data_IF_890508047020
#
_entry.id   IF_890508047020
#
_cell.length_a   1.000
_cell.length_b   1.000
_cell.length_c   1.000
_cell.angle_alpha   90.00
_cell.angle_beta   90.00
_cell.angle_gamma   90.00
#
_symmetry.space_group_name_H-M   'P 1'
#
loop_
_entity.id
_entity.type
_entity.pdbx_description
1 polymer ?
#
# COMPACT_ATOMS: atom_id res chain seq x y z
N UNK A 1 -4.01 -8.82 22.46
CA UNK A 1 -4.26 -9.58 21.17
C UNK A 1 -4.47 -10.80 21.11
N UNK A 2 -3.44 -12.01 21.32
CA UNK A 2 -3.93 -13.16 21.03
C UNK A 2 -4.54 -13.91 22.12
N UNK A 3 -5.23 -12.93 23.89
CA UNK A 3 -5.60 -13.87 24.34
C UNK A 3 -7.38 -13.39 23.88
N UNK A 4 -7.64 -12.31 23.19
CA UNK A 4 -8.99 -11.74 22.81
C UNK A 4 -8.91 -13.13 21.41
N UNK A 5 -8.25 -13.11 21.02
CA UNK A 5 -8.17 -14.47 19.67
C UNK A 5 -8.66 -15.98 20.09
N UNK A 6 -7.67 -16.17 20.78
CA UNK A 6 -8.30 -17.08 21.45
C UNK A 6 -9.93 -17.14 22.26
N UNK A 7 -9.89 -16.36 22.94
CA UNK A 7 -11.59 -16.26 23.63
C UNK A 7 -12.33 -16.41 22.57
N UNK A 8 -12.25 -15.45 22.06
CA UNK A 8 -13.03 -15.64 20.36
C UNK A 8 -13.25 -16.80 19.60
N UNK A 9 -12.35 -17.49 19.64
CA UNK A 9 -11.70 -18.74 19.17
C UNK A 9 -12.61 -20.17 19.74
N UNK A 10 -12.56 -19.96 20.86
CA UNK A 10 -13.01 -20.74 21.82
C UNK A 10 -15.19 -20.55 21.71
N UNK A 11 -15.31 -19.41 21.75
CA UNK A 11 -16.62 -19.32 21.22
C UNK A 11 -17.27 -19.77 20.27
N UNK A 12 -16.36 -19.53 18.98
CA UNK A 12 -17.07 -19.68 18.10
C UNK A 12 -17.32 -21.15 17.55
N UNK A 13 -15.78 -21.79 18.25
CA UNK A 13 -15.63 -23.51 17.85
C UNK A 13 -16.28 -24.21 18.91
N UNK A 14 -15.98 -24.08 20.36
CA UNK A 14 -16.44 -24.87 21.01
C UNK A 14 -18.20 -24.77 21.65
N UNK A 15 -18.40 -23.16 21.84
CA UNK A 15 -19.37 -22.59 22.93
C UNK A 15 -20.74 -23.02 21.43
N UNK A 16 -20.29 -22.84 19.63
CA UNK A 16 -20.74 -22.56 18.94
C UNK A 16 -21.67 -21.19 18.50
N UNK A 17 -21.02 -20.03 18.69
CA UNK A 17 -21.71 -19.05 18.88
C UNK A 17 -21.07 -18.14 17.23
N UNK A 18 -22.02 -17.65 17.04
CA UNK A 18 -21.90 -16.65 15.40
C UNK A 18 -20.65 -16.22 15.20
N UNK A 19 -20.16 -16.42 14.59
CA UNK A 19 -19.27 -15.80 14.03
C UNK A 19 -19.11 -14.27 13.81
N UNK A 20 -20.30 -13.50 13.56
CA UNK A 20 -20.26 -12.66 13.00
C UNK A 20 -21.61 -11.56 13.83
N UNK A 21 -21.36 -12.58 15.15
CA UNK A 21 -21.96 -12.06 16.49
C UNK A 21 -21.76 -11.02 17.20
N UNK A 22 -23.01 -10.04 17.83
CA UNK A 22 -22.56 -9.40 18.73
C UNK A 22 -21.43 -9.40 19.67
N UNK A 23 -21.29 -10.47 20.42
CA UNK A 23 -20.32 -10.73 21.23
C UNK A 23 -19.15 -10.98 20.80
N UNK A 24 -18.99 -11.68 19.58
CA UNK A 24 -17.23 -11.64 18.72
C UNK A 24 -16.93 -10.18 18.03
N UNK A 25 -17.86 -9.53 17.71
CA UNK A 25 -17.85 -7.96 17.13
C UNK A 25 -17.42 -7.39 18.58
N UNK A 26 -18.05 -7.04 19.84
CA UNK A 26 -17.49 -6.27 20.64
C UNK A 26 -16.42 -6.77 21.10
N UNK A 27 -15.48 -7.88 20.98
CA UNK A 27 -14.58 -8.59 21.80
C UNK A 27 -13.59 -8.21 20.32
N UNK A 28 -13.44 -8.27 19.63
CA UNK A 28 -12.55 -8.32 18.38
C UNK A 28 -12.30 -6.87 17.54
N UNK A 29 -13.74 -6.25 17.60
CA UNK A 29 -14.33 -5.05 16.18
C UNK A 29 -13.18 -4.21 16.92
N UNK A 30 -13.08 -3.70 17.99
CA UNK A 30 -12.44 -1.92 18.74
C UNK A 30 -11.00 -2.12 17.96
N UNK A 31 -10.08 -3.26 17.72
CA UNK A 31 -8.94 -3.38 17.56
C UNK A 31 -9.09 -4.07 15.90
N UNK A 32 -9.91 -4.38 15.08
CA UNK A 32 -9.98 -4.95 13.99
C UNK A 32 -9.06 -6.01 13.89
N UNK A 33 -9.77 -7.23 15.35
CA UNK A 33 -9.17 -8.30 14.98
C UNK A 33 -10.05 -9.54 14.53
N UNK A 34 -9.33 -10.37 13.75
CA UNK A 34 -10.64 -11.69 13.01
C UNK A 34 -10.11 -13.12 14.03
N UNK A 35 -10.60 -14.09 13.82
CA UNK A 35 -10.32 -15.34 14.39
C UNK A 35 -9.20 -15.73 13.94
N UNK A 36 -8.48 -15.30 13.46
CA UNK A 36 -7.27 -15.97 12.48
C UNK A 36 -6.12 -15.75 14.25
N UNK A 37 -4.99 -16.98 13.70
CA UNK A 37 -4.11 -17.33 14.58
C UNK A 37 -3.01 -16.95 13.53
N UNK A 38 -2.20 -15.87 13.92
CA UNK A 38 -1.06 -15.06 13.02
C UNK A 38 0.38 -16.20 13.28
N UNK A 39 1.09 -16.92 12.76
CA UNK A 39 2.64 -17.83 13.14
C UNK A 39 2.94 -17.05 13.49
N UNK A 40 3.15 -15.67 12.43
CA UNK A 40 4.57 -14.78 13.60
C UNK A 40 4.30 -14.29 14.55
N UNK A 41 3.44 -14.08 14.52
CA UNK A 41 2.63 -13.88 16.31
C UNK A 41 3.06 -14.87 17.40
N UNK A 42 2.58 -15.91 17.14
CA UNK A 42 2.83 -16.89 17.69
C UNK A 42 4.26 -17.67 17.85
N UNK A 43 5.00 -17.55 17.04
CA UNK A 43 6.62 -17.66 17.08
C UNK A 43 7.57 -16.83 17.82
N UNK A 44 6.70 -15.75 17.77
CA UNK A 44 7.66 -14.44 17.62
C UNK A 44 7.62 -13.40 18.98
N UNK A 45 6.33 -13.83 19.69
CA UNK A 45 5.76 -13.49 20.97
C UNK A 45 6.49 -13.57 22.16
N UNK A 46 7.25 -15.28 21.64
CA UNK A 46 8.37 -15.48 22.90
C UNK A 46 9.50 -14.79 23.21
N UNK A 47 9.79 -14.62 22.00
CA UNK A 47 11.19 -13.85 22.48
C UNK A 47 11.09 -12.22 22.30
N UNK A 48 9.99 -11.68 22.79
CA UNK A 48 9.72 -10.12 23.24
C UNK A 48 9.46 -9.39 21.65
N UNK A 49 9.10 -9.69 20.57
CA UNK A 49 9.12 -9.05 19.11
C UNK A 49 7.81 -9.37 18.66
N UNK A 50 7.39 -7.70 18.46
CA UNK A 50 5.99 -7.84 18.43
C UNK A 50 6.41 -7.43 16.48
N UNK A 51 5.16 -8.83 16.29
CA UNK A 51 5.43 -8.69 14.65
C UNK A 51 4.59 -7.33 13.98
N UNK A 52 3.65 -6.68 14.49
CA UNK A 52 3.80 -5.24 13.76
C UNK A 52 4.17 -4.52 13.53
N UNK A 53 5.38 -4.55 14.34
CA UNK A 53 6.65 -3.74 13.51
C UNK A 53 7.73 -4.05 12.77
N UNK A 54 7.76 -5.44 12.47
CA UNK A 54 8.46 -5.85 11.39
C UNK A 54 8.06 -5.31 10.20
N UNK A 55 6.75 -4.65 9.66
CA UNK A 55 6.52 -4.30 8.79
C UNK A 55 6.93 -2.84 8.69
N UNK A 56 7.84 -2.36 7.73
CA UNK A 56 8.21 -0.83 7.37
C UNK A 56 6.66 -0.56 6.69
N UNK A 57 6.41 0.47 7.05
CA UNK A 57 5.34 0.97 6.58
C UNK A 57 5.57 1.36 4.88
N UNK A 58 4.76 0.49 3.86
CA UNK A 58 4.55 0.72 2.71
C UNK A 58 3.79 1.62 2.31
N UNK A 59 4.36 2.67 1.14
CA UNK A 59 3.75 3.44 0.61
C UNK A 59 2.17 2.84 0.05
N UNK A 60 2.89 1.66 -0.96
CA UNK A 60 1.41 1.03 -2.01
C UNK A 60 0.74 0.03 -1.22
N UNK A 61 0.78 -0.13 0.29
CA UNK A 61 -0.02 -0.60 0.84
C UNK A 61 -1.05 0.42 1.92
N UNK A 62 -0.72 1.35 2.49
CA UNK A 62 -1.11 2.71 2.55
C UNK A 62 -1.90 3.29 1.64
N UNK A 63 -1.12 3.87 0.70
CA UNK A 63 -2.35 4.44 -0.25
C UNK A 63 -3.23 3.52 -1.30
N UNK A 64 -3.30 2.11 -1.12
CA UNK A 64 -3.52 0.99 -2.03
C UNK A 64 -3.00 1.53 -3.10
N UNK A 65 -2.00 0.19 -4.12
CA UNK A 65 -1.88 0.73 -5.36
C UNK A 65 -2.92 1.14 -6.25
N UNK A 66 -3.98 0.95 -5.87
CA UNK A 66 -5.69 1.04 -6.61
C UNK A 66 -5.30 2.89 -6.74
N UNK A 67 -5.54 3.13 -5.62
CA UNK A 67 -5.76 4.72 -5.51
C UNK A 67 -4.67 5.66 -6.16
N UNK A 68 -3.11 5.90 -6.00
CA UNK A 68 -2.70 5.90 -6.64
C UNK A 68 -2.68 5.87 -8.39
N UNK A 69 -2.76 4.39 -8.46
CA UNK A 69 -2.96 4.50 -9.86
C UNK A 69 -4.07 5.34 -10.95
N UNK A 70 -5.62 5.19 -9.86
CA UNK A 70 -6.40 6.01 -10.00
C UNK A 70 -6.02 7.68 -10.56
N UNK A 71 -5.43 8.16 -9.49
CA UNK A 71 -4.90 9.70 -9.21
C UNK A 71 -3.63 10.27 -10.55
N UNK A 72 -2.71 9.37 -10.33
CA UNK A 72 -2.08 9.83 -11.52
C UNK A 72 -2.50 9.24 -13.12
N UNK A 73 -3.60 7.99 -13.29
CA UNK A 73 -4.38 8.60 -14.21
C UNK A 73 -4.55 9.34 -14.71
N UNK A 74 -5.90 10.23 -13.61
CA UNK A 74 -6.58 11.45 -13.67
C UNK A 74 -5.69 12.43 -13.79
N UNK A 75 -4.44 13.07 -13.60
CA UNK A 75 -3.33 13.56 -14.14
C UNK A 75 -2.76 13.92 -15.02
N UNK A 76 -2.70 12.35 -15.31
CA UNK A 76 -2.44 11.91 -17.00
C UNK A 76 -3.32 12.66 -18.07
N UNK A 77 -4.92 12.52 -17.72
CA UNK A 77 -6.04 13.25 -18.29
C UNK A 77 -5.78 14.37 -18.34
N UNK A 78 -5.62 15.04 -17.11
CA UNK A 78 -5.52 16.37 -17.11
C UNK A 78 -4.34 17.05 -17.55
N UNK A 79 -3.48 16.69 -17.96
CA UNK A 79 -1.95 16.95 -18.84
C UNK A 79 -2.61 16.77 -20.29
N UNK A 80 -3.14 15.74 -20.64
CA UNK A 80 -3.97 16.03 -21.78
C UNK A 80 -4.40 17.26 -22.34
N UNK A 81 -5.36 17.60 -21.55
CA UNK A 81 -6.05 18.88 -21.68
C UNK A 81 -5.64 20.11 -21.95
N UNK A 82 -4.49 20.26 -21.16
CA UNK A 82 -3.66 21.38 -21.46
C UNK A 82 -2.41 21.48 -22.72
N UNK A 83 -2.50 20.56 -23.17
CA UNK A 83 -1.72 20.63 -24.72
C UNK A 83 -1.33 19.49 -24.78
N UNK A 84 -0.78 19.42 -26.37
CA UNK A 84 0.09 18.58 -27.29
C UNK A 84 1.56 17.94 -26.90
N UNK A 85 2.27 18.95 -25.75
CA UNK A 85 3.30 18.69 -25.56
C UNK A 85 3.57 18.53 -24.17
N UNK A 86 2.59 18.52 -23.15
CA UNK A 86 2.67 18.71 -21.82
C UNK A 86 3.14 17.15 -21.27
N UNK A 87 2.65 15.98 -21.92
CA UNK A 87 2.89 14.62 -21.88
C UNK A 87 4.12 14.29 -22.15
N UNK A 88 4.71 14.65 -22.85
CA UNK A 88 6.60 14.70 -23.86
C UNK A 88 6.96 15.34 -22.62
N UNK A 89 6.86 16.36 -22.20
CA UNK A 89 7.51 17.24 -21.47
C UNK A 89 7.71 16.51 -19.52
N UNK A 90 6.29 16.15 -19.27
CA UNK A 90 6.42 14.79 -17.95
C UNK A 90 7.44 14.09 -18.47
N UNK A 91 6.99 13.25 -19.31
CA UNK A 91 7.64 11.99 -19.42
C UNK A 91 9.43 12.22 -20.20
N UNK A 92 9.69 13.60 -20.21
CA UNK A 92 11.03 13.69 -20.32
C UNK A 92 11.64 14.54 -18.62
N UNK A 93 10.65 14.73 -18.09
CA UNK A 93 10.97 15.11 -16.52
C UNK A 93 11.04 13.90 -15.57
N UNK A 94 10.33 13.06 -16.05
CA UNK A 94 10.77 11.67 -15.08
C UNK A 94 11.63 10.93 -15.90
N UNK A 95 12.30 11.21 -16.85
CA UNK A 95 13.25 10.34 -16.93
C UNK A 95 14.96 11.07 -16.86
N UNK A 96 14.56 12.56 -16.34
CA UNK A 96 15.35 13.21 -16.02
C UNK A 96 15.93 13.10 -14.45
N UNK A 97 15.46 12.44 -13.96
CA UNK A 97 15.57 12.30 -12.71
C UNK A 97 16.46 11.29 -12.36
N UNK A 98 17.19 11.42 -11.27
CA UNK A 98 18.44 10.87 -11.25
C UNK A 98 17.91 9.35 -10.54
N UNK A 99 18.85 8.48 -10.31
CA UNK A 99 18.30 7.26 -9.27
C UNK A 99 18.79 7.72 -7.69
N UNK A 100 18.17 6.96 -7.05
CA UNK A 100 18.27 7.39 -5.64
C UNK A 100 18.34 6.21 -4.85
N UNK A 101 19.41 6.28 -3.52
CA UNK A 101 19.60 5.08 -3.27
C UNK A 101 20.35 3.62 -3.72
N UNK A 102 20.04 2.41 -3.07
CA UNK A 102 20.70 0.90 -3.59
C UNK A 102 19.20 0.72 -4.84
N UNK A 103 17.75 1.12 -4.45
CA UNK A 103 17.12 0.42 -5.11
C UNK A 103 15.43 1.71 -4.80
N UNK A 104 15.67 2.58 -4.35
CA UNK A 104 14.41 3.32 -3.69
C UNK A 104 13.91 4.50 -4.83
N UNK A 105 14.63 4.82 -5.68
CA UNK A 105 14.42 5.80 -7.24
C UNK A 105 14.97 4.98 -8.14
N UNK A 106 14.43 4.34 -8.81
CA UNK A 106 15.09 3.48 -10.12
C UNK A 106 14.73 4.50 -11.64
N UNK A 107 15.44 4.16 -12.18
CA UNK A 107 15.68 4.81 -13.62
C UNK A 107 14.31 4.67 -14.39
N UNK A 108 13.30 5.55 -14.28
CA UNK A 108 12.08 5.83 -15.11
C UNK A 108 12.34 5.25 -16.56
N UNK A 109 11.38 4.73 -17.11
CA UNK A 109 10.91 4.29 -18.59
C UNK A 109 10.91 5.22 -19.18
N UNK A 110 10.94 5.09 -20.80
CA UNK A 110 11.03 6.45 -22.28
C UNK A 110 9.41 7.30 -21.95
N UNK A 111 8.46 6.13 -21.98
CA UNK A 111 7.32 6.40 -21.70
C UNK A 111 5.99 6.31 -20.09
N UNK A 112 6.86 7.17 -19.27
CA UNK A 112 6.10 7.09 -17.75
C UNK A 112 4.49 7.16 -18.09
N UNK A 113 4.10 7.52 -18.64
CA UNK A 113 2.38 8.46 -18.67
C UNK A 113 1.84 7.13 -19.68
N UNK A 114 2.32 6.07 -20.16
CA UNK A 114 1.77 4.93 -20.82
C UNK A 114 1.60 3.79 -19.98
N UNK A 115 2.47 3.79 -18.32
CA UNK A 115 2.85 2.64 -17.54
C UNK A 115 2.64 1.74 -18.11
N UNK A 116 3.63 1.47 -19.01
CA UNK A 116 3.44 0.06 -19.82
C UNK A 116 4.08 -0.54 -18.88
N UNK A 117 4.05 -1.89 -18.64
CA UNK A 117 4.62 -2.92 -17.84
C UNK A 117 4.49 -2.69 -16.51
N UNK A 118 4.27 -1.94 -15.78
CA UNK A 118 4.36 -1.21 -14.32
C UNK A 118 3.94 -2.31 -13.46
N UNK A 119 5.00 -2.15 -12.52
CA UNK A 119 5.57 -3.13 -11.13
C UNK A 119 5.12 -2.30 -10.03
N UNK A 120 4.23 -2.52 -8.83
CA UNK A 120 4.22 -2.26 -7.08
C UNK A 120 5.02 -0.84 -7.62
N UNK A 121 6.74 -1.06 -7.61
CA UNK A 121 7.35 -0.70 -6.97
C UNK A 121 7.86 0.85 -8.50
N UNK A 122 7.28 0.56 -9.39
CA UNK A 122 7.08 2.12 -10.56
C UNK A 122 6.49 2.80 -10.34
N UNK A 123 4.65 2.27 -9.44
CA UNK A 123 3.62 3.04 -9.33
C UNK A 123 4.49 3.97 -7.80
N UNK A 124 5.14 3.33 -6.77
CA UNK A 124 5.39 3.97 -5.71
C UNK A 124 6.64 4.82 -6.18
N UNK A 125 7.55 4.60 -7.25
CA UNK A 125 8.64 5.40 -7.65
C UNK A 125 7.77 6.79 -8.26
N UNK A 126 6.98 6.52 -9.16
CA UNK A 126 5.94 7.87 -9.47
C UNK A 126 5.12 8.72 -8.52
N UNK A 127 4.71 8.19 -7.13
CA UNK A 127 4.17 8.58 -6.88
C UNK A 127 5.33 9.40 -5.77
N UNK A 128 6.21 8.83 -5.63
CA UNK A 128 7.72 9.60 -4.70
C UNK A 128 8.03 11.06 -5.66
N UNK A 129 8.15 11.43 -6.77
CA UNK A 129 8.65 12.05 -7.59
C UNK A 129 7.38 12.63 -8.41
N UNK A 130 6.06 12.27 -7.93
CA UNK A 130 5.23 13.02 -8.99
C UNK A 130 5.08 14.63 -8.51
N UNK A 131 5.69 15.36 -7.32
CA UNK A 131 5.42 16.74 -7.31
C UNK A 131 6.36 17.36 -7.97
N UNK A 132 7.79 17.04 -8.30
CA UNK A 132 8.82 17.71 -9.19
C UNK A 132 8.56 17.33 -10.36
N UNK A 133 8.24 15.88 -10.73
CA UNK A 133 7.75 15.97 -12.58
C UNK A 133 6.28 16.77 -12.69
N UNK A 134 5.58 17.16 -12.02
CA UNK A 134 4.71 18.08 -12.19
C UNK A 134 4.27 19.46 -12.31
N UNK A 135 5.69 20.15 -11.44
CA UNK A 135 5.93 21.21 -11.28
C UNK A 135 6.00 22.24 -12.84
N UNK A 136 5.46 23.15 -13.38
CA UNK A 136 5.67 23.95 -14.18
C UNK A 136 5.12 23.57 -15.04
N UNK A 137 4.24 22.61 -15.59
CA UNK A 137 3.30 21.75 -16.47
C UNK A 137 2.25 22.37 -16.69
#
# INVERSE_FOLDING_TARGET
>A
RQQKVQMAQDWVYEQGYPTDGKAVNDLLGAESLTLNSNAFSEALLPEGINFYELFVPDQMHEVEIGGWKSYFNHLIRISHSYGSDVIQKLNKQFRSLPTFGLSTIRKFQTDTSAQKKFMAHDYEDTLQCALSCFEGL
#
